data_IF_323317523202
#
_entry.id   IF_323317523202
#
_cell.length_a   1.000
_cell.length_b   1.000
_cell.length_c   1.000
_cell.angle_alpha   90.00
_cell.angle_beta   90.00
_cell.angle_gamma   90.00
#
_symmetry.space_group_name_H-M   'P 1'
#
loop_
_entity.id
_entity.type
_entity.pdbx_description
1 polymer ?
#
# COMPACT_ATOMS: atom_id res chain seq x y z
N UNK A 1 -6.91 12.57 25.41
CA UNK A 1 -5.61 12.47 24.93
C UNK A 1 -5.52 12.71 22.96
N UNK A 2 -5.15 13.31 22.30
CA UNK A 2 -5.48 13.54 20.73
C UNK A 2 -4.47 12.83 20.37
N UNK A 3 -4.17 12.36 20.52
CA UNK A 3 -2.40 11.85 20.11
C UNK A 3 -2.43 10.19 20.23
N UNK A 4 -3.85 8.87 20.66
CA UNK A 4 -3.41 8.08 21.25
C UNK A 4 -3.59 7.12 20.19
N UNK A 5 -3.77 7.66 18.67
CA UNK A 5 -3.15 6.78 17.54
C UNK A 5 -1.92 6.70 16.96
N UNK A 6 -1.11 7.71 17.27
CA UNK A 6 0.66 7.85 17.30
C UNK A 6 1.01 6.77 18.22
N UNK A 7 0.98 5.64 17.82
CA UNK A 7 2.12 4.38 18.44
C UNK A 7 3.30 3.99 18.34
N UNK A 8 3.71 4.95 17.43
CA UNK A 8 5.07 4.88 17.36
C UNK A 8 5.84 6.11 16.17
N UNK A 9 7.45 6.19 16.77
CA UNK A 9 8.08 6.97 15.87
C UNK A 9 8.73 6.33 15.29
N UNK A 10 9.49 6.18 13.72
CA UNK A 10 10.58 5.40 13.34
C UNK A 10 11.29 6.11 12.21
N UNK A 11 12.70 6.65 12.73
CA UNK A 11 12.98 7.07 11.61
C UNK A 11 13.50 6.12 10.15
N UNK A 12 12.83 6.98 9.02
CA UNK A 12 13.76 6.37 7.57
C UNK A 12 14.59 6.49 7.33
N UNK A 13 15.48 5.75 6.84
CA UNK A 13 16.87 5.84 6.48
C UNK A 13 17.03 5.47 5.25
N UNK A 14 18.34 6.00 4.56
CA UNK A 14 18.63 5.45 3.01
C UNK A 14 18.44 4.00 3.45
N UNK A 15 19.14 3.34 4.06
CA UNK A 15 19.43 2.13 4.22
C UNK A 15 17.87 0.90 3.79
N UNK A 16 17.17 1.13 4.16
CA UNK A 16 15.63 1.16 4.57
C UNK A 16 14.86 0.75 3.24
N UNK A 17 15.20 1.33 2.16
CA UNK A 17 14.60 1.23 0.48
C UNK A 17 15.35 2.18 -0.01
N UNK A 18 15.51 1.85 -1.49
CA UNK A 18 15.77 1.85 -2.50
C UNK A 18 15.16 3.75 -2.80
N UNK A 19 16.90 4.49 -2.93
CA UNK A 19 16.13 6.47 -2.62
C UNK A 19 15.78 6.41 -4.18
N UNK A 20 14.77 6.88 -4.28
CA UNK A 20 14.09 7.42 -5.64
C UNK A 20 14.03 8.66 -5.57
N UNK A 21 14.22 9.22 -6.45
CA UNK A 21 14.07 10.72 -7.05
C UNK A 21 13.13 11.77 -7.46
N UNK A 22 12.45 12.67 -7.54
CA UNK A 22 11.33 13.19 -8.21
C UNK A 22 11.53 12.78 -10.08
N UNK A 23 12.94 12.75 -9.68
CA UNK A 23 12.97 12.69 -11.71
C UNK A 23 12.56 11.38 -12.22
N UNK A 24 13.26 10.03 -11.02
CA UNK A 24 13.14 8.75 -11.24
C UNK A 24 11.68 8.62 -11.47
N UNK A 25 10.73 8.86 -10.42
CA UNK A 25 9.47 8.71 -9.69
C UNK A 25 8.71 8.80 -11.05
N UNK A 26 8.70 10.07 -11.36
CA UNK A 26 8.32 10.42 -13.12
C UNK A 26 8.74 9.96 -14.11
N UNK A 27 10.13 9.86 -14.76
CA UNK A 27 10.33 8.81 -15.60
C UNK A 27 10.23 8.05 -15.98
N UNK A 28 9.62 6.93 -14.20
CA UNK A 28 9.52 5.93 -14.33
C UNK A 28 7.85 5.89 -14.77
N UNK A 29 7.28 6.59 -14.72
CA UNK A 29 5.81 7.06 -14.42
C UNK A 29 4.70 5.78 -13.54
N UNK A 30 5.45 6.14 -12.41
CA UNK A 30 5.59 5.23 -11.24
C UNK A 30 4.01 5.45 -10.65
N UNK A 31 2.92 6.78 -10.47
CA UNK A 31 2.39 7.14 -9.99
C UNK A 31 1.32 7.85 -11.05
N UNK A 32 1.90 8.44 -12.00
CA UNK A 32 0.96 9.07 -13.36
C UNK A 32 2.23 9.41 -14.73
N UNK A 33 1.44 8.79 -15.51
CA UNK A 33 1.98 8.85 -16.96
C UNK A 33 2.10 10.45 -16.92
N UNK A 34 3.02 10.51 -18.33
CA UNK A 34 3.41 11.93 -18.40
C UNK A 34 2.41 12.77 -19.18
N UNK A 35 1.16 12.08 -19.91
CA UNK A 35 -0.14 12.56 -20.08
C UNK A 35 -1.08 13.07 -18.85
N UNK A 36 -0.78 13.21 -17.64
CA UNK A 36 -1.71 13.27 -16.19
C UNK A 36 -2.22 12.06 -15.80
N UNK A 37 -2.22 10.93 -16.56
CA UNK A 37 -3.34 9.96 -16.49
C UNK A 37 -3.15 8.78 -15.04
N UNK A 38 -3.12 8.52 -13.82
CA UNK A 38 -2.79 7.85 -13.07
C UNK A 38 -3.14 6.18 -13.52
N UNK A 39 -4.27 5.58 -14.70
CA UNK A 39 -4.45 4.62 -15.06
C UNK A 39 -3.20 4.24 -15.98
N UNK A 40 -2.69 4.49 -16.92
CA UNK A 40 -1.48 4.78 -18.08
C UNK A 40 -0.17 4.51 -16.52
N UNK A 41 -0.20 5.02 -15.61
CA UNK A 41 1.02 4.63 -14.58
C UNK A 41 1.45 3.34 -14.02
N UNK A 42 2.46 2.88 -13.85
CA UNK A 42 2.72 1.40 -13.23
C UNK A 42 2.02 1.43 -11.81
N UNK A 43 1.77 2.06 -11.26
CA UNK A 43 0.54 2.32 -10.50
C UNK A 43 -0.61 1.58 -10.46
N UNK A 44 -1.18 2.62 -11.99
CA UNK A 44 -2.30 2.41 -12.14
C UNK A 44 -2.71 0.80 -12.69
N UNK A 45 -1.64 0.37 -13.80
CA UNK A 45 -1.70 -0.85 -14.32
C UNK A 45 -1.30 -2.08 -13.20
N UNK A 46 -0.56 -2.23 -12.06
CA UNK A 46 -1.06 -2.74 -11.05
C UNK A 46 -1.85 -2.66 -10.09
N UNK A 47 -2.36 -1.66 -9.69
CA UNK A 47 -3.06 -1.77 -8.43
C UNK A 47 -4.70 -2.54 -8.66
N UNK A 48 -5.14 -3.69 -8.62
CA UNK A 48 -5.73 -4.37 -8.30
C UNK A 48 -6.19 -4.72 -7.20
N UNK A 49 -5.96 -4.14 -5.71
CA UNK A 49 -6.45 -3.64 -4.71
C UNK A 49 -8.10 -3.92 -4.42
N UNK A 50 -8.61 -4.19 -3.44
CA UNK A 50 -9.96 -4.32 -3.16
C UNK A 50 -9.97 -3.71 -1.69
N UNK A 51 -9.14 -2.85 -0.96
CA UNK A 51 -9.62 -1.54 -0.10
C UNK A 51 -8.71 -0.59 0.05
N UNK A 52 -8.87 0.77 -0.13
CA UNK A 52 -8.21 1.55 0.27
C UNK A 52 -6.92 1.81 0.57
N UNK A 53 -6.81 0.88 1.84
CA UNK A 53 -5.40 0.99 2.72
C UNK A 53 -4.71 0.05 1.98
N UNK A 54 -4.71 -0.77 1.20
CA UNK A 54 -4.40 -1.72 0.09
C UNK A 54 -3.89 -0.78 -0.82
N UNK A 55 -4.26 -0.16 -1.43
CA UNK A 55 -3.59 0.95 -2.82
C UNK A 55 -2.82 2.02 -2.41
N UNK A 56 -3.20 2.21 -0.56
CA UNK A 56 -2.37 3.30 -0.26
C UNK A 56 -0.66 2.30 0.28
N UNK A 57 -0.88 1.62 0.68
CA UNK A 57 0.38 0.65 0.91
C UNK A 57 1.08 0.10 -0.43
N UNK A 58 0.50 0.08 -1.84
CA UNK A 58 1.28 -0.63 -2.71
C UNK A 58 1.82 0.49 -3.47
N UNK A 59 0.87 1.92 -3.31
CA UNK A 59 1.32 3.15 -3.87
C UNK A 59 3.25 3.47 -2.58
N UNK A 60 2.80 3.47 -1.72
CA UNK A 60 4.16 3.32 -0.87
C UNK A 60 5.01 2.12 -0.72
N UNK A 61 4.92 1.15 -1.73
CA UNK A 61 5.97 0.20 -1.69
C UNK A 61 6.63 0.67 -3.00
N UNK A 62 5.88 1.05 -4.31
CA UNK A 62 6.40 1.41 -5.12
C UNK A 62 7.31 2.55 -5.44
N UNK A 63 7.38 3.40 -4.52
CA UNK A 63 7.75 4.82 -3.91
C UNK A 63 9.20 4.11 -2.92
N UNK A 64 9.01 3.46 -2.64
CA UNK A 64 10.48 2.67 -1.75
C UNK A 64 10.33 0.90 -1.91
N UNK A 65 10.90 0.89 -2.99
CA UNK A 65 11.06 -0.51 -3.27
C UNK A 65 12.15 -0.80 -2.43
N UNK A 66 12.15 -2.40 -1.50
CA UNK A 66 13.40 -3.15 -1.29
C UNK A 66 14.42 -3.19 -2.16
N UNK A 67 15.45 -3.54 -1.61
CA UNK A 67 17.01 -3.75 -2.14
C UNK A 67 17.43 -5.05 -1.51
N UNK A 68 16.86 -5.11 -0.07
CA UNK A 68 17.52 -6.57 0.83
C UNK A 68 16.97 -7.47 0.62
N UNK A 69 17.63 -8.40 -0.05
CA UNK A 69 16.65 -9.87 -0.39
C UNK A 69 16.26 -10.39 0.12
N UNK A 70 16.49 -10.47 1.57
CA UNK A 70 16.10 -10.75 3.10
C UNK A 70 14.84 -10.13 3.10
N UNK A 71 14.74 -8.88 2.98
CA UNK A 71 13.29 -8.38 2.95
C UNK A 71 12.03 -8.70 1.91
N UNK A 72 12.86 -9.20 0.98
CA UNK A 72 12.34 -9.06 -0.73
C UNK A 72 11.68 -10.65 -0.66
N UNK A 73 12.65 -11.93 0.14
CA UNK A 73 12.31 -12.98 0.06
C UNK A 73 10.53 -13.39 0.68
N UNK A 74 10.43 -13.15 1.56
CA UNK A 74 8.91 -13.23 2.22
C UNK A 74 7.95 -12.38 1.30
N UNK A 75 7.94 -11.54 0.90
CA UNK A 75 6.81 -10.85 0.30
C UNK A 75 6.61 -11.55 -1.48
N UNK A 76 7.71 -12.07 -1.87
CA UNK A 76 7.92 -13.26 -2.84
C UNK A 76 6.75 -14.24 -2.85
N UNK A 77 8.01 -15.24 -1.38
CA UNK A 77 6.50 -16.44 -0.76
C UNK A 77 5.55 -16.16 -0.76
N UNK A 78 5.12 -15.24 -0.08
CA UNK A 78 3.55 -14.60 0.10
C UNK A 78 2.78 -14.41 -0.84
N UNK A 79 3.36 -13.95 -2.08
CA UNK A 79 3.19 -13.93 -3.65
C UNK A 79 2.83 -15.33 -4.50
N UNK A 80 3.59 -15.93 -4.35
CA UNK A 80 3.50 -17.40 -4.93
C UNK A 80 2.23 -18.35 -4.05
N UNK A 81 2.52 -18.32 -3.06
CA UNK A 81 1.61 -19.06 -1.81
C UNK A 81 0.17 -18.59 -2.25
N UNK A 82 0.06 -17.34 -3.06
CA UNK A 82 -1.40 -16.75 -3.21
C UNK A 82 -1.52 -16.99 -4.88
N UNK A 83 -0.52 -17.58 -5.81
CA UNK A 83 -0.52 -17.50 -6.91
C UNK A 83 -0.87 -18.73 -7.23
N UNK A 84 -0.33 -19.74 -6.79
CA UNK A 84 -0.58 -21.33 -6.66
C UNK A 84 -2.30 -21.86 -6.31
N UNK A 85 -2.86 -21.12 -5.43
CA UNK A 85 -3.79 -21.07 -4.44
C UNK A 85 -4.81 -19.95 -5.15
N UNK A 86 -5.33 -20.42 -6.44
CA UNK A 86 -6.37 -18.87 -6.88
C UNK A 86 -7.60 -19.26 -6.22
N UNK A 87 -8.29 -20.04 -5.86
CA UNK A 87 -9.41 -20.31 -5.42
C UNK A 87 -9.44 -19.63 -3.29
N UNK A 88 -8.50 -19.86 -2.72
CA UNK A 88 -8.02 -19.12 -1.70
C UNK A 88 -7.66 -17.70 -1.88
N UNK A 89 -7.28 -17.57 -2.81
CA UNK A 89 -6.85 -15.82 -3.51
C UNK A 89 -7.87 -15.15 -3.91
N UNK A 90 -9.12 -15.64 -4.49
CA UNK A 90 -10.56 -14.97 -4.66
C UNK A 90 -11.09 -14.94 -3.62
N UNK A 91 -11.33 -15.96 -2.64
CA UNK A 91 -12.14 -16.04 -1.23
C UNK A 91 -11.67 -15.49 -0.38
N UNK A 92 -10.27 -14.62 -0.09
CA UNK A 92 -9.56 -13.80 0.07
C UNK A 92 -9.82 -12.57 -0.02
N UNK A 93 -9.80 -12.35 -1.42
CA UNK A 93 -10.40 -10.78 -1.84
C UNK A 93 -11.66 -10.86 -1.55
N UNK A 94 -12.27 -11.30 -1.62
CA UNK A 94 -14.02 -11.31 -1.40
C UNK A 94 -14.40 -10.82 0.57
N UNK A 95 -13.59 -11.54 1.13
CA UNK A 95 -13.75 -11.14 2.27
C UNK A 95 -13.39 -9.79 2.70
N UNK A 96 -11.72 -9.38 2.10
CA UNK A 96 -11.38 -7.59 2.29
C UNK A 96 -11.92 -7.23 1.23
N UNK A 97 -13.01 -7.29 0.70
CA UNK A 97 -13.74 -6.24 -0.19
C UNK A 97 -14.85 -5.41 0.87
N UNK A 98 -15.57 -6.47 2.09
CA UNK A 98 -16.06 -5.95 3.03
C UNK A 98 -15.62 -5.00 4.52
N UNK A 99 -14.28 -5.31 4.32
CA UNK A 99 -13.35 -4.76 5.48
C UNK A 99 -13.39 -3.14 5.49
N UNK A 100 -13.93 -2.76 4.11
CA UNK A 100 -13.25 -0.91 3.99
C UNK A 100 -12.16 -0.45 4.29
N UNK A 101 -12.22 1.13 4.63
CA UNK A 101 -11.12 2.08 4.83
C UNK A 101 -10.76 2.04 6.42
N UNK A 102 -10.70 0.61 7.44
CA UNK A 102 -10.23 0.38 8.65
C UNK A 102 -8.90 0.96 9.49
N UNK A 103 -7.74 1.43 8.68
CA UNK A 103 -7.07 2.25 9.12
C UNK A 103 -7.39 3.69 9.09
N UNK A 104 -8.32 4.79 8.12
CA UNK A 104 -8.49 5.72 8.64
C UNK A 104 -9.87 5.44 9.39
N UNK A 105 -10.26 4.58 9.78
CA UNK A 105 -11.59 4.81 10.95
C UNK A 105 -10.91 4.77 12.23
N UNK A 106 -9.94 3.81 12.15
CA UNK A 106 -8.95 3.53 13.44
C UNK A 106 -8.63 5.20 13.84
N UNK A 107 -8.14 5.51 13.18
CA UNK A 107 -7.59 7.00 13.07
C UNK A 107 -8.74 7.85 13.55
N UNK A 108 -9.55 8.14 13.09
CA UNK A 108 -10.95 9.26 12.95
C UNK A 108 -11.55 8.33 14.66
N UNK A 109 -11.55 7.40 15.02
CA UNK A 109 -12.44 6.84 16.20
C UNK A 109 -11.70 6.93 17.41
N UNK A 110 -10.18 7.29 17.30
CA UNK A 110 -9.25 7.98 18.34
C UNK A 110 -9.31 9.03 18.28
N UNK A 111 -9.55 9.84 17.39
CA UNK A 111 -9.70 11.57 17.18
C UNK A 111 -10.63 11.83 17.49
N UNK A 112 -11.94 10.99 18.28
CA UNK A 112 -13.30 11.47 18.39
C UNK A 112 -14.41 11.86 17.48
N UNK A 113 -13.35 11.55 16.31
CA UNK A 113 -14.65 12.81 14.54
C UNK A 113 -15.15 11.87 14.07
N UNK A 114 -14.80 10.38 14.24
CA UNK A 114 -15.52 9.09 13.77
C UNK A 114 -17.36 9.39 13.93
N UNK A 115 -17.92 8.91 12.74
CA UNK A 115 -19.27 9.73 12.19
C UNK A 115 -19.98 8.40 12.20
N UNK A 116 -21.95 7.97 12.50
CA UNK A 116 -22.39 7.09 12.29
C UNK A 116 -22.31 6.08 11.36
N UNK A 117 -21.75 6.53 9.97
CA UNK A 117 -21.56 5.87 8.94
C UNK A 117 -20.30 5.16 8.14
N UNK A 118 -19.51 5.69 9.50
CA UNK A 118 -18.07 5.39 9.36
C UNK A 118 -17.85 3.82 9.95
#
# INVERSE_FOLDING_TARGET
>A
DALGHLTRLQRLTASDSLALDETAVATLELLESSGGSVRDSLFGVLDETVTPMGARLLRQWLLRPLFDPAAIAPRQAAIGALVEAPAERTRLRTLLRGVGDLERLASRATLGVAHARD
#
